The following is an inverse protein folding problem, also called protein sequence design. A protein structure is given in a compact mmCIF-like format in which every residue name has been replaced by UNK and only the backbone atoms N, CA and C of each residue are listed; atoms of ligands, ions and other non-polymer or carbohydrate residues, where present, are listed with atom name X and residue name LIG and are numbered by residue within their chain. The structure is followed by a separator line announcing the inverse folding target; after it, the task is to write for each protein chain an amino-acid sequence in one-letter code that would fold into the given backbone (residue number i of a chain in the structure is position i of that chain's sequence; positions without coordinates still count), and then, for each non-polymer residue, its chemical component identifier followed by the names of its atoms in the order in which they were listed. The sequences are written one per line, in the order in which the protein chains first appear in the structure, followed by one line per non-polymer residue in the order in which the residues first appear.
data_IF_041334815666
#
_entry.id   IF_041334815666
#
_cell.length_a   1.000
_cell.length_b   1.000
_cell.length_c   1.000
_cell.angle_alpha   90.00
_cell.angle_beta   90.00
_cell.angle_gamma   90.00
#
_symmetry.space_group_name_H-M   'P 1'
#
loop_
_entity.id
_entity.type
_entity.pdbx_description
1 polymer ?
#
# COMPACT_ATOMS: atom_id res chain seq x y z
N UNK A 1 -20.00 -28.55 -23.48
CA UNK A 1 -19.33 -28.42 -22.50
C UNK A 1 -19.45 -27.31 -21.39
N UNK A 2 -19.30 -25.99 -22.17
CA UNK A 2 -19.07 -25.09 -21.22
C UNK A 2 -20.35 -24.10 -20.86
N UNK A 3 -21.41 -24.83 -21.93
CA UNK A 3 -22.69 -23.95 -21.08
C UNK A 3 -23.54 -24.71 -20.21
N UNK A 4 -23.15 -25.90 -20.11
CA UNK A 4 -24.09 -26.85 -18.94
C UNK A 4 -23.41 -26.57 -17.36
N UNK A 5 -21.88 -26.00 -17.27
CA UNK A 5 -21.52 -25.54 -15.95
C UNK A 5 -21.79 -24.13 -16.13
N UNK A 6 -22.15 -23.58 -17.04
CA UNK A 6 -22.57 -21.94 -16.70
C UNK A 6 -24.45 -22.27 -16.15
N UNK A 7 -24.92 -23.43 -16.68
CA UNK A 7 -26.29 -23.33 -16.14
C UNK A 7 -26.56 -24.30 -14.80
N UNK A 8 -25.52 -24.36 -14.31
CA UNK A 8 -25.23 -25.53 -13.61
C UNK A 8 -24.34 -24.29 -12.16
N UNK A 9 -23.72 -23.60 -12.45
CA UNK A 9 -23.70 -22.51 -11.81
C UNK A 9 -25.12 -21.53 -11.45
N UNK A 10 -25.57 -21.34 -13.17
CA UNK A 10 -26.70 -20.28 -12.36
C UNK A 10 -27.95 -21.07 -11.59
N UNK A 11 -28.16 -22.32 -11.51
CA UNK A 11 -28.70 -22.64 -10.38
C UNK A 11 -28.20 -22.74 -8.74
N UNK A 12 -27.10 -22.47 -8.68
CA UNK A 12 -26.64 -22.08 -7.45
C UNK A 12 -26.86 -20.72 -7.19
N UNK A 13 -27.53 -19.93 -8.16
CA UNK A 13 -27.45 -18.24 -8.11
C UNK A 13 -29.45 -18.53 -7.34
N UNK A 14 -29.68 -19.30 -8.14
CA UNK A 14 -31.49 -18.83 -7.87
C UNK A 14 -31.65 -20.47 -6.49
N UNK A 15 -31.58 -20.31 -5.52
CA UNK A 15 -32.42 -20.81 -4.68
C UNK A 15 -32.92 -20.19 -3.12
N UNK A 16 -32.29 -18.63 -3.48
CA UNK A 16 -32.94 -17.82 -2.43
C UNK A 16 -34.23 -17.22 -2.43
N UNK A 17 -35.11 -18.37 -1.92
CA UNK A 17 -36.50 -17.80 -1.30
C UNK A 17 -36.68 -17.36 -0.10
N UNK A 18 -37.17 -16.07 -0.36
CA UNK A 18 -36.78 -15.35 1.01
C UNK A 18 -37.99 -15.71 1.61
N UNK A 19 -39.23 -16.28 1.29
CA UNK A 19 -40.24 -16.74 2.54
C UNK A 19 -40.26 -18.30 2.82
N UNK A 20 -39.64 -19.18 2.01
CA UNK A 20 -39.04 -20.61 2.65
C UNK A 20 -38.18 -20.62 3.50
N UNK A 21 -37.98 -21.43 4.90
CA UNK A 21 -37.16 -21.42 5.77
C UNK A 21 -36.45 -22.52 5.30
N UNK A 22 -35.10 -22.45 4.98
CA UNK A 22 -34.23 -24.13 4.74
C UNK A 22 -33.88 -24.76 5.96
N UNK A 23 -33.36 -26.18 5.81
CA UNK A 23 -32.94 -27.14 6.88
C UNK A 23 -31.26 -26.10 7.29
N UNK A 24 -31.18 -25.66 6.32
CA UNK A 24 -29.96 -24.90 6.43
C UNK A 24 -30.16 -23.71 7.96
N UNK A 25 -31.09 -22.77 7.82
CA UNK A 25 -31.43 -21.55 8.73
C UNK A 25 -31.69 -21.98 9.35
N UNK A 26 -32.47 -23.45 9.96
CA UNK A 26 -32.63 -23.87 11.42
C UNK A 26 -31.15 -24.53 11.56
N UNK A 27 -30.34 -25.28 11.45
CA UNK A 27 -29.38 -25.61 11.52
C UNK A 27 -28.46 -24.16 12.52
N UNK A 28 -28.47 -23.69 11.15
CA UNK A 28 -27.72 -21.98 11.57
C UNK A 28 -28.39 -21.51 13.19
N UNK A 29 -29.84 -21.51 13.27
CA UNK A 29 -30.32 -21.10 14.78
C UNK A 29 -29.49 -21.58 15.38
N UNK A 30 -29.17 -22.62 15.92
CA UNK A 30 -28.49 -23.81 17.08
C UNK A 30 -27.41 -23.15 17.33
N UNK A 31 -26.90 -22.03 16.53
CA UNK A 31 -25.17 -22.06 16.55
C UNK A 31 -24.53 -20.57 16.91
N UNK A 32 -25.90 -19.92 16.38
CA UNK A 32 -26.09 -18.59 16.71
C UNK A 32 -25.22 -17.41 17.67
N UNK A 33 -25.70 -18.18 18.86
CA UNK A 33 -24.99 -17.28 20.12
C UNK A 33 -23.53 -17.59 20.42
N UNK A 34 -23.14 -18.89 20.11
CA UNK A 34 -21.99 -19.10 19.82
C UNK A 34 -21.22 -17.97 18.90
N UNK A 35 -21.41 -18.62 17.64
CA UNK A 35 -20.64 -17.80 17.05
C UNK A 35 -20.71 -16.48 16.76
N UNK A 36 -21.82 -15.80 16.96
CA UNK A 36 -21.75 -13.98 17.26
C UNK A 36 -20.74 -13.85 18.71
N UNK A 37 -20.80 -14.72 19.75
CA UNK A 37 -19.77 -14.29 20.88
C UNK A 37 -18.29 -14.06 20.63
N UNK A 38 -17.83 -15.32 19.69
CA UNK A 38 -16.62 -15.49 19.09
C UNK A 38 -16.02 -14.98 18.14
N UNK A 39 -17.11 -14.05 17.03
CA UNK A 39 -16.89 -12.93 15.65
C UNK A 39 -16.55 -11.79 16.52
N UNK A 40 -17.17 -11.63 17.56
CA UNK A 40 -17.41 -9.82 18.37
C UNK A 40 -16.24 -10.05 19.46
N UNK A 41 -15.76 -11.03 19.88
CA UNK A 41 -13.88 -11.90 21.07
C UNK A 41 -13.16 -11.26 20.02
N UNK A 42 -13.31 -11.40 18.77
CA UNK A 42 -11.98 -11.44 18.20
C UNK A 42 -11.02 -10.37 17.96
N UNK A 43 -9.85 -10.19 18.37
CA UNK A 43 -9.03 -9.48 18.31
C UNK A 43 -8.25 -9.00 16.71
N UNK A 44 -7.81 -7.84 16.48
CA UNK A 44 -7.35 -7.54 14.92
C UNK A 44 -6.09 -6.93 15.81
N UNK A 45 -5.04 -7.79 15.34
CA UNK A 45 -3.24 -7.25 15.82
C UNK A 45 -3.12 -6.59 14.25
N UNK A 46 -1.95 -5.74 14.47
CA UNK A 46 -1.33 -5.39 13.36
C UNK A 46 -0.07 -6.35 13.24
N UNK A 47 0.18 -6.88 12.51
CA UNK A 47 1.60 -7.79 12.14
C UNK A 47 2.49 -7.04 11.36
N UNK A 48 3.65 -6.88 11.39
CA UNK A 48 4.92 -7.15 11.05
C UNK A 48 4.89 -5.28 9.82
N UNK A 49 4.42 -4.28 11.05
CA UNK A 49 4.49 -2.73 10.47
C UNK A 49 6.21 -2.37 9.48
N UNK A 50 6.87 -2.59 10.89
CA UNK A 50 7.70 -1.83 10.95
C UNK A 50 8.84 -2.42 10.40
N UNK A 51 8.69 -4.32 10.34
CA UNK A 51 9.60 -4.92 9.31
C UNK A 51 9.44 -4.67 7.43
N UNK A 52 8.09 -4.43 7.26
CA UNK A 52 7.52 -4.19 5.74
C UNK A 52 8.07 -2.79 5.58
N UNK A 53 7.91 -1.64 6.54
CA UNK A 53 8.79 -0.29 6.29
C UNK A 53 9.61 -0.14 6.13
N UNK A 54 10.55 -0.92 6.86
CA UNK A 54 12.10 -1.04 6.67
C UNK A 54 12.12 -1.88 4.81
N UNK A 55 11.71 -2.68 4.96
CA UNK A 55 11.82 -3.05 3.56
C UNK A 55 11.53 -2.84 2.38
N UNK A 56 10.24 -1.92 2.26
CA UNK A 56 10.23 -0.76 1.75
C UNK A 56 11.33 0.40 1.00
N UNK A 57 11.55 0.61 2.40
CA UNK A 57 12.70 1.67 2.48
C UNK A 57 14.02 0.79 1.74
N UNK A 58 14.60 0.12 2.27
CA UNK A 58 15.43 -0.77 1.51
C UNK A 58 15.47 -1.07 0.09
N UNK A 59 14.35 -1.19 -0.41
CA UNK A 59 14.38 -1.63 -1.86
C UNK A 59 13.31 -0.36 -2.51
N UNK A 60 13.64 1.00 -2.30
CA UNK A 60 13.12 1.68 -3.05
C UNK A 60 13.53 1.95 -4.46
N UNK A 61 12.46 2.43 -5.55
CA UNK A 61 12.73 2.56 -6.65
C UNK A 61 13.51 3.52 -6.65
N UNK A 62 13.37 5.02 -5.77
CA UNK A 62 14.31 6.02 -5.96
C UNK A 62 14.62 6.37 -4.70
N UNK A 63 15.67 6.47 -4.93
CA UNK A 63 16.98 6.32 -3.67
C UNK A 63 17.80 7.92 -4.20
N UNK A 64 17.39 8.58 -2.69
CA UNK A 64 17.61 9.96 -2.23
C UNK A 64 19.23 9.09 -1.53
N UNK A 65 20.34 9.63 -1.90
CA UNK A 65 21.45 9.47 -1.46
C UNK A 65 22.14 10.70 -0.41
N UNK A 66 22.27 9.90 0.52
CA UNK A 66 22.72 10.87 1.89
C UNK A 66 23.74 11.69 1.54
N UNK A 67 24.09 13.03 1.78
CA UNK A 67 25.33 13.42 1.35
C UNK A 67 26.28 13.15 2.91
N UNK A 68 26.93 12.56 2.91
CA UNK A 68 27.79 11.70 3.77
C UNK A 68 28.87 12.85 3.88
N UNK A 69 29.38 13.20 2.91
CA UNK A 69 30.86 14.06 3.21
C UNK A 69 30.61 15.67 2.78
N UNK A 70 30.94 16.33 4.10
CA UNK A 70 31.00 17.86 3.66
C UNK A 70 32.14 18.60 3.36
N UNK A 71 33.37 17.59 2.80
CA UNK A 71 33.82 18.81 2.38
C UNK A 71 35.09 17.44 1.55
N UNK A 72 34.97 17.46 -0.02
CA UNK A 72 35.64 17.10 -0.75
C UNK A 72 36.55 17.97 -1.70
N UNK A 73 38.17 17.20 -1.57
CA UNK A 73 39.10 17.80 -1.99
C UNK A 73 40.14 17.44 -3.12
N UNK A 74 39.64 17.73 -4.20
CA UNK A 74 40.37 16.93 -5.09
C UNK A 74 41.53 17.96 -5.65
N UNK A 75 43.09 16.70 -6.11
CA UNK A 75 44.15 17.67 -6.42
C UNK A 75 44.34 17.12 -8.23
N UNK A 76 44.23 17.90 -8.86
CA UNK A 76 44.51 17.65 -10.47
C UNK A 76 45.04 18.37 -10.83
N UNK A 77 46.57 17.40 -11.67
CA UNK A 77 47.67 17.67 -12.51
C UNK A 77 47.25 17.41 -13.51
N UNK A 78 47.34 19.05 -14.55
CA UNK A 78 47.39 18.73 -16.08
C UNK A 78 48.74 19.68 -16.19
N UNK A 79 48.84 19.02 -17.66
CA UNK A 79 50.15 19.75 -18.89
C UNK A 79 49.74 19.81 -20.02
N UNK A 80 49.82 21.08 -20.37
CA UNK A 80 50.16 21.56 -21.50
C UNK A 80 50.75 22.12 -22.66
N UNK A 81 50.58 22.66 -24.27
CA UNK A 81 51.73 23.02 -24.40
C UNK A 81 50.96 24.82 -25.05
N UNK A 82 51.69 25.40 -24.93
CA UNK A 82 51.50 26.89 -25.72
C UNK A 82 51.88 27.21 -25.72
N UNK A 83 52.01 28.52 -27.27
CA UNK A 83 53.32 29.48 -27.97
C UNK A 83 52.38 30.96 -27.27
N UNK A 84 53.97 31.71 -26.71
CA UNK A 84 53.47 32.90 -26.38
C UNK A 84 54.00 33.63 -27.71
N UNK A 85 52.96 34.40 -27.65
CA UNK A 85 53.42 35.84 -29.04
C UNK A 85 54.10 36.41 -28.43
N UNK A 86 54.67 37.28 -28.73
CA UNK A 86 55.45 38.46 -28.04
C UNK A 86 54.58 39.34 -28.69
N UNK A 87 54.96 41.09 -27.71
CA UNK A 87 54.84 41.94 -28.70
C UNK A 87 55.31 42.23 -30.30
N UNK A 88 56.17 41.61 -30.58
CA UNK A 88 56.73 41.35 -31.66
C UNK A 88 55.96 41.28 -33.19
N UNK A 89 55.65 41.93 -34.15
CA UNK A 89 54.92 41.96 -35.34
C UNK A 89 55.24 40.85 -36.34
N UNK A 90 56.34 39.98 -35.72
CA UNK A 90 56.61 38.84 -36.58
C UNK A 90 56.25 37.92 -36.46
N UNK A 91 55.44 37.00 -37.62
CA UNK A 91 54.42 35.75 -37.44
C UNK A 91 55.13 34.99 -37.07
N UNK A 92 56.59 34.54 -37.45
CA UNK A 92 57.34 33.33 -37.51
C UNK A 92 57.76 32.87 -36.30
N UNK A 93 58.01 33.88 -34.72
CA UNK A 93 58.79 33.76 -33.56
C UNK A 93 57.20 33.36 -33.20
N UNK A 94 57.10 32.07 -32.82
CA UNK A 94 56.38 31.04 -31.86
C UNK A 94 57.45 30.38 -31.47
N UNK A 95 57.56 30.69 -30.16
CA UNK A 95 58.33 29.94 -29.07
C UNK A 95 57.37 29.04 -28.19
N UNK A 96 57.41 27.49 -28.68
CA UNK A 96 56.47 26.61 -27.79
C UNK A 96 56.94 26.37 -26.51
N UNK A 97 56.33 26.20 -25.11
CA UNK A 97 56.52 25.86 -23.94
C UNK A 97 55.69 24.84 -23.06
N UNK A 98 55.90 24.00 -22.44
CA UNK A 98 55.12 23.23 -22.05
C UNK A 98 55.15 24.02 -20.68
N UNK A 99 54.06 24.04 -19.74
CA UNK A 99 53.13 24.15 -18.47
C UNK A 99 52.58 22.58 -17.73
N UNK A 100 53.65 22.87 -16.19
CA UNK A 100 52.55 22.04 -15.36
C UNK A 100 51.89 22.87 -14.79
N UNK A 101 50.37 22.23 -14.38
CA UNK A 101 50.26 23.04 -13.48
C UNK A 101 48.99 21.80 -12.74
N UNK A 102 49.07 22.48 -11.18
CA UNK A 102 48.27 21.98 -10.35
C UNK A 102 46.45 22.42 -9.95
N UNK A 103 45.71 22.35 -9.99
CA UNK A 103 44.36 22.54 -9.63
C UNK A 103 44.12 22.09 -8.78
N UNK A 104 43.87 22.51 -7.59
CA UNK A 104 43.15 22.08 -6.20
C UNK A 104 41.00 22.51 -6.11
N UNK A 105 40.78 21.72 -6.25
CA UNK A 105 39.59 22.01 -6.36
C UNK A 105 38.35 21.56 -5.00
N UNK A 106 38.09 22.56 -4.69
CA UNK A 106 37.43 22.43 -3.08
C UNK A 106 35.99 22.81 -3.23
N UNK A 107 34.99 21.38 -3.05
CA UNK A 107 33.53 21.50 -3.38
C UNK A 107 33.23 21.63 -1.48
N UNK A 108 32.55 23.36 -1.22
CA UNK A 108 32.10 22.87 0.05
C UNK A 108 30.84 23.00 -0.46
N UNK A 109 29.81 22.06 0.47
CA UNK A 109 28.81 21.12 0.28
C UNK A 109 27.70 22.38 0.64
N UNK A 110 26.66 22.98 0.21
CA UNK A 110 26.19 24.24 0.79
C UNK A 110 25.15 23.94 1.99
N UNK A 111 25.26 24.11 3.26
CA UNK A 111 24.60 23.60 4.50
C UNK A 111 22.76 23.68 4.09
N UNK A 112 22.53 24.15 3.30
CA UNK A 112 21.11 24.26 2.64
C UNK A 112 20.77 23.25 1.89
N UNK A 113 21.90 23.01 0.63
CA UNK A 113 21.54 21.43 0.27
C UNK A 113 21.33 20.28 0.84
N UNK A 114 22.39 20.17 1.98
CA UNK A 114 22.47 19.10 2.61
C UNK A 114 20.49 19.14 3.40
N UNK A 115 20.25 20.29 4.46
CA UNK A 115 19.31 20.37 4.66
C UNK A 115 17.84 19.99 3.70
N UNK A 116 17.99 20.10 2.74
CA UNK A 116 16.98 20.07 1.72
C UNK A 116 16.83 18.48 1.84
N UNK A 117 17.99 18.05 1.41
CA UNK A 117 18.15 16.55 1.38
C UNK A 117 17.37 15.91 2.17
N UNK A 118 17.70 15.86 3.59
CA UNK A 118 17.41 15.69 4.82
C UNK A 118 15.87 15.81 4.82
N UNK A 119 15.77 16.48 4.45
CA UNK A 119 13.76 17.06 4.60
C UNK A 119 13.42 15.62 3.94
N UNK A 120 13.90 16.08 2.48
CA UNK A 120 13.39 15.41 1.13
C UNK A 120 13.10 13.85 1.85
N UNK A 121 14.20 13.17 2.67
CA UNK A 121 14.50 11.83 2.96
C UNK A 121 13.50 11.61 4.47
N UNK A 122 13.31 12.79 4.96
CA UNK A 122 12.17 12.42 5.96
C UNK A 122 10.82 12.30 5.63
N UNK A 123 10.31 12.94 4.45
CA UNK A 123 9.43 13.26 3.75
C UNK A 123 9.06 12.22 2.74
N UNK A 124 9.95 11.35 2.42
CA UNK A 124 9.90 10.10 1.52
C UNK A 124 9.01 9.01 2.80
N UNK A 125 10.36 8.86 3.50
CA UNK A 125 9.81 7.72 5.00
C UNK A 125 8.60 8.01 5.69
N UNK A 126 7.97 9.22 5.88
CA UNK A 126 7.02 9.59 6.39
C UNK A 126 5.93 9.27 5.67
N UNK A 127 5.74 9.27 4.09
CA UNK A 127 4.99 9.31 3.04
C UNK A 127 4.94 8.02 2.65
N UNK A 128 5.66 7.00 3.00
CA UNK A 128 5.80 5.53 2.86
C UNK A 128 4.81 4.92 3.87
N UNK A 129 5.23 5.37 5.45
CA UNK A 129 4.78 5.07 6.23
C UNK A 129 3.05 5.13 6.95
N UNK A 130 2.91 6.48 6.23
CA UNK A 130 1.81 6.90 6.17
C UNK A 130 0.82 6.00 5.13
N UNK A 131 1.08 5.77 3.67
CA UNK A 131 0.39 4.97 2.57
C UNK A 131 0.36 3.64 3.87
N UNK A 132 1.08 2.89 3.92
CA UNK A 132 1.45 1.54 5.03
C UNK A 132 0.66 1.78 6.12
N UNK A 133 0.56 2.56 6.42
CA UNK A 133 -0.54 2.63 8.09
C UNK A 133 -1.85 2.93 7.53
N UNK A 134 -2.21 3.28 6.65
CA UNK A 134 -3.75 3.36 5.86
C UNK A 134 -3.94 2.00 5.56
N UNK A 135 -3.33 1.41 5.04
CA UNK A 135 -3.46 -0.07 4.11
C UNK A 135 -3.74 -0.80 4.71
N UNK A 136 -3.14 -0.70 6.67
CA UNK A 136 -3.11 -2.04 7.78
C UNK A 136 -4.67 -1.55 8.31
N UNK A 137 -4.53 -0.84 8.30
CA UNK A 137 -6.54 0.13 8.99
C UNK A 137 -7.49 -0.11 8.63
N UNK A 138 -7.28 -0.29 6.99
CA UNK A 138 -8.28 -0.26 6.01
C UNK A 138 -8.25 -1.70 6.02
N UNK A 139 -7.36 -2.50 5.81
CA UNK A 139 -7.12 -3.90 6.36
C UNK A 139 -8.32 -4.34 7.74
N UNK A 140 -8.09 -3.92 8.72
CA UNK A 140 -8.38 -4.23 10.06
C UNK A 140 -10.12 -3.83 9.48
N UNK A 141 -10.47 -2.64 9.50
CA UNK A 141 -11.60 -2.33 9.15
C UNK A 141 -12.47 -2.87 8.09
N UNK A 142 -12.16 -3.66 6.84
CA UNK A 142 -12.73 -4.18 6.48
C UNK A 142 -12.50 -5.67 6.81
N UNK A 143 -11.47 -6.24 7.86
CA UNK A 143 -12.22 -7.49 8.55
C UNK A 143 -13.18 -7.66 9.57
N UNK A 144 -12.82 -6.49 10.54
CA UNK A 144 -14.23 -6.12 11.25
C UNK A 144 -15.29 -6.16 10.66
N UNK A 145 -15.42 -5.45 9.07
CA UNK A 145 -17.15 -5.09 8.76
C UNK A 145 -17.28 -6.70 7.97
N UNK A 146 -16.53 -7.46 7.73
CA UNK A 146 -16.73 -8.85 7.52
C UNK A 146 -17.76 -9.86 8.23
N UNK A 147 -17.13 -9.28 9.30
CA UNK A 147 -17.71 -9.97 10.31
C UNK A 147 -18.86 -9.47 11.26
N UNK A 148 -18.65 -7.97 11.47
CA UNK A 148 -19.98 -7.53 11.26
C UNK A 148 -20.93 -7.65 9.92
N UNK A 149 -20.57 -8.16 8.91
CA UNK A 149 -21.73 -8.25 7.78
C UNK A 149 -22.41 -10.34 8.25
N UNK A 150 -21.56 -10.84 8.89
CA UNK A 150 -21.79 -12.48 9.21
C UNK A 150 -22.83 -12.31 10.11
N UNK A 151 -22.39 -11.38 11.61
CA UNK A 151 -23.14 -11.18 12.43
C UNK A 151 -25.21 -10.89 12.09
N UNK A 152 -24.96 -9.38 10.98
CA UNK A 152 -26.03 -9.29 10.94
C UNK A 152 -27.02 -10.24 9.47
N UNK A 153 -26.13 -11.44 9.10
CA UNK A 153 -26.74 -12.36 8.19
C UNK A 153 -27.05 -13.59 9.16
N UNK A 154 -26.90 -13.75 10.42
CA UNK A 154 -27.15 -14.66 11.12
C UNK A 154 -28.46 -14.14 12.60
N UNK A 155 -28.56 -12.73 12.30
CA UNK A 155 -29.60 -12.18 12.78
C UNK A 155 -30.44 -12.09 11.63
N UNK A 156 -30.40 -11.71 10.61
CA UNK A 156 -31.17 -12.15 9.30
C UNK A 156 -32.18 -13.31 9.25
N UNK A 157 -31.51 -14.39 9.51
CA UNK A 157 -31.57 -15.92 9.30
C UNK A 157 -32.90 -15.83 10.35
N UNK A 158 -32.61 -15.26 11.64
CA UNK A 158 -33.40 -14.94 12.85
C UNK A 158 -34.56 -14.98 12.68
N UNK A 159 -34.28 -12.88 11.87
CA UNK A 159 -35.38 -12.94 11.99
C UNK A 159 -36.47 -13.26 10.91
N UNK A 160 -36.03 -13.93 9.62
CA UNK A 160 -36.69 -14.47 8.90
C UNK A 160 -37.51 -15.40 9.40
N UNK A 161 -36.91 -16.60 10.00
CA UNK A 161 -37.39 -17.72 10.98
C UNK A 161 -38.88 -16.78 11.93
N UNK A 162 -38.40 -15.72 12.80
CA UNK A 162 -39.53 -15.14 13.36
C UNK A 162 -40.45 -14.58 13.41
N UNK A 163 -40.20 -13.63 12.05
CA UNK A 163 -41.28 -12.97 11.13
C UNK A 163 -42.55 -14.11 10.47
N UNK A 164 -42.05 -15.22 9.76
CA UNK A 164 -43.04 -16.03 9.21
C UNK A 164 -43.86 -16.56 10.52
N UNK A 165 -43.35 -16.73 12.14
CA UNK A 165 -43.94 -17.19 13.21
C UNK A 165 -44.70 -16.60 13.57
N UNK A 166 -44.79 -15.10 13.16
CA UNK A 166 -45.48 -13.84 13.72
C UNK A 166 -45.15 -13.50 15.21
N UNK A 167 -43.66 -14.02 15.77
CA UNK A 167 -43.27 -13.49 16.70
C UNK A 167 -42.56 -12.29 16.42
N UNK A 168 -42.16 -11.80 15.23
CA UNK A 168 -41.03 -10.45 15.18
C UNK A 168 -41.96 -9.61 13.74
N UNK A 169 -41.62 -8.36 13.85
CA UNK A 169 -42.67 -7.48 12.82
C UNK A 169 -41.62 -7.70 11.54
N UNK A 170 -42.40 -7.16 10.42
CA UNK A 170 -41.43 -7.10 8.73
C UNK A 170 -40.91 -6.36 9.27
N UNK A 171 -40.69 -5.15 9.98
CA UNK A 171 -40.07 -3.62 10.16
C UNK A 171 -38.68 -3.81 10.53
N UNK A 172 -38.79 -4.88 11.60
CA UNK A 172 -37.43 -5.20 11.65
C UNK A 172 -36.73 -5.88 11.07
N UNK A 173 -37.09 -6.43 10.39
CA UNK A 173 -36.15 -7.37 9.07
C UNK A 173 -35.74 -6.99 8.09
N UNK A 174 -36.74 -5.84 7.78
CA UNK A 174 -36.41 -4.83 6.82
C UNK A 174 -35.54 -4.20 7.05
N UNK A 175 -35.17 -3.48 8.40
CA UNK A 175 -34.17 -2.43 8.81
C UNK A 175 -32.78 -3.33 8.88
N UNK A 176 -32.91 -4.63 9.29
CA UNK A 176 -31.60 -5.58 9.42
C UNK A 176 -31.16 -5.48 7.81
N UNK A 177 -32.25 -5.59 6.66
CA UNK A 177 -31.64 -5.73 5.19
C UNK A 177 -31.33 -4.50 4.97
N UNK A 178 -31.41 -3.63 5.04
CA UNK A 178 -31.05 -2.25 4.93
C UNK A 178 -29.74 -2.18 5.60
N UNK A 179 -29.41 -2.13 7.01
CA UNK A 179 -28.11 -2.38 7.31
C UNK A 179 -26.95 -3.09 6.65
N UNK A 180 -27.58 -4.22 6.37
CA UNK A 180 -26.78 -5.48 5.91
C UNK A 180 -26.35 -4.96 4.63
N UNK A 181 -27.28 -4.48 3.62
CA UNK A 181 -27.27 -3.82 2.66
C UNK A 181 -26.19 -2.40 2.12
N UNK A 182 -26.04 -1.42 3.08
CA UNK A 182 -25.20 -0.52 3.35
C UNK A 182 -24.17 -1.26 3.65
N UNK A 183 -23.76 -2.34 4.89
CA UNK A 183 -22.32 -2.42 5.32
C UNK A 183 -21.96 -3.57 3.52
N UNK A 184 -22.36 -3.99 2.97
CA UNK A 184 -21.87 -4.82 2.16
C UNK A 184 -21.12 -3.81 0.58
N UNK A 185 -22.08 -2.26 0.98
CA UNK A 185 -21.39 -1.27 0.06
C UNK A 185 -19.93 -0.99 0.64
N UNK A 186 -20.48 -0.61 1.78
CA UNK A 186 -19.05 0.00 2.37
C UNK A 186 -17.94 -1.13 2.48
N UNK A 187 -18.05 -2.24 2.61
CA UNK A 187 -16.89 -2.98 2.57
C UNK A 187 -16.24 -3.33 1.44
N UNK A 188 -16.90 -3.41 -0.07
CA UNK A 188 -16.65 -3.39 -1.40
C UNK A 188 -15.77 -1.81 -2.01
N UNK A 189 -16.15 -0.62 -1.34
CA UNK A 189 -15.73 0.81 -1.53
C UNK A 189 -14.01 0.72 -0.61
N UNK A 190 -14.63 -0.04 0.85
CA UNK A 190 -13.05 -0.07 1.62
C UNK A 190 -11.92 -0.79 0.60
N UNK A 191 -12.37 -2.08 0.09
CA UNK A 191 -11.79 -3.27 -0.27
C UNK A 191 -10.86 -2.31 -1.76
N UNK A 192 -11.58 -1.45 -2.34
CA UNK A 192 -10.98 -0.87 -3.49
C UNK A 192 -10.39 -0.09 -3.33
N UNK A 193 -10.34 0.72 -2.46
CA UNK A 193 -9.52 1.96 -1.63
C UNK A 193 -8.07 1.24 -1.05
N UNK A 194 -8.22 -0.24 -0.59
CA UNK A 194 -7.59 -0.85 -0.03
C UNK A 194 -6.21 -1.45 -1.10
N UNK A 195 -6.89 -1.55 -2.17
CA UNK A 195 -6.01 -2.43 -3.54
C UNK A 195 -5.38 -0.98 -3.58
N UNK A 196 -6.32 -0.33 -3.69
CA UNK A 196 -5.22 1.50 -4.47
C UNK A 196 -4.09 1.73 -3.68
N UNK A 197 -4.28 1.36 -2.41
CA UNK A 197 -3.10 1.45 -1.55
C UNK A 197 -2.16 0.25 -1.94
N UNK A 198 -2.50 -0.55 -1.40
CA UNK A 198 -1.23 -2.09 -1.73
C UNK A 198 -0.75 -1.25 -3.44
N UNK A 199 -1.66 -1.37 -4.24
CA UNK A 199 -0.64 -0.84 -5.59
C UNK A 199 -0.04 0.38 -5.28
N UNK A 200 -0.18 1.46 -4.99
CA UNK A 200 0.78 2.51 -4.57
C UNK A 200 2.21 1.83 -3.54
N UNK A 201 1.74 1.26 -2.68
CA UNK A 201 2.91 0.20 -1.87
C UNK A 201 3.93 -0.25 -3.12
N UNK A 202 3.17 -1.17 -3.89
CA UNK A 202 4.01 -1.81 -4.42
C UNK A 202 4.88 -1.14 -5.84
N UNK A 203 4.27 -0.14 -6.30
CA UNK A 203 4.89 0.77 -7.16
C UNK A 203 6.29 1.91 -6.54
N UNK A 204 6.54 1.54 -5.31
CA UNK A 204 7.59 2.52 -4.38
C UNK A 204 8.90 1.37 -4.29
N UNK A 205 8.65 0.33 -4.71
CA UNK A 205 9.83 -0.65 -4.64
C UNK A 205 10.38 -1.12 -5.92
N UNK A 206 11.57 -1.46 -6.00
CA UNK A 206 11.66 -2.24 -7.29
C UNK A 206 11.01 -3.07 -8.08
N UNK A 207 10.96 -3.58 -9.30
CA UNK A 207 10.08 -4.17 -10.13
C UNK A 207 10.83 -5.98 -9.59
N UNK A 208 12.22 -6.32 -9.28
CA UNK A 208 12.59 -7.45 -8.69
C UNK A 208 11.94 -8.24 -7.75
N UNK A 209 11.61 -7.14 -6.36
CA UNK A 209 10.80 -7.15 -5.29
C UNK A 209 9.45 -6.73 -4.85
N UNK A 210 8.87 -6.37 -5.86
CA UNK A 210 7.56 -6.42 -5.78
C UNK A 210 6.39 -7.90 -6.14
N UNK A 211 7.04 -8.49 -5.60
CA UNK A 211 6.58 -10.06 -5.77
C UNK A 211 6.71 -10.60 -4.73
N UNK A 212 7.90 -10.17 -3.76
CA UNK A 212 7.78 -10.48 -2.65
C UNK A 212 7.05 -9.54 -1.47
N UNK A 213 6.94 -8.08 -2.31
CA UNK A 213 6.42 -7.45 -1.22
C UNK A 213 4.61 -8.02 -1.07
N UNK A 214 4.24 -7.87 -2.32
CA UNK A 214 2.72 -8.64 -2.83
C UNK A 214 2.49 -9.88 -1.69
N UNK A 215 3.07 -10.72 -1.43
CA UNK A 215 3.09 -11.66 -0.65
C UNK A 215 2.67 -11.43 0.69
N UNK A 216 3.73 -10.78 1.39
CA UNK A 216 4.10 -10.05 2.70
C UNK A 216 2.66 -9.31 2.94
N UNK A 217 2.41 -8.15 1.96
CA UNK A 217 1.13 -7.42 2.12
C UNK A 217 -0.34 -8.10 2.26
N UNK A 218 -0.44 -9.47 1.61
CA UNK A 218 -1.41 -10.59 1.43
C UNK A 218 -2.03 -11.55 2.82
N UNK A 219 -0.30 -11.64 3.35
CA UNK A 219 -0.96 -12.03 4.90
C UNK A 219 -1.33 -11.04 5.71
#
# INVERSE_FOLDING_TARGET
MKILVFLLALNFVFAYDPQSISENDMKNLQVIDKDIYELSSKNYEQENFTEILNFIWENRVIKIEPILERFNLGLTGFVGKRTRRNTSEDYNDLHPYSYVGLQLEYKIIDPKEAREKKEEIIKQRTTIASVLRNFYTNKIKISALEDRIKILQMKENRLKIRVKNAVSNLDDRLENLKILHTAKLDIATLKSQNDELKNNLLLLVKSEFVSYLNFRLSQ
#
